data_IF_374998658678
#
_entry.id   IF_374998658678
#
_cell.length_a   1.000
_cell.length_b   1.000
_cell.length_c   1.000
_cell.angle_alpha   90.00
_cell.angle_beta   90.00
_cell.angle_gamma   90.00
#
_symmetry.space_group_name_H-M   'P 1'
#
loop_
_entity.id
_entity.type
_entity.pdbx_description
1 polymer ?
#
# COMPACT_ATOMS: atom_id res chain seq x y z
N UNK A 1 -8.88 12.09 -21.22
CA UNK A 1 -9.86 11.10 -19.97
C UNK A 1 -10.34 12.21 -19.36
N UNK A 2 -11.58 11.87 -18.37
CA UNK A 2 -11.96 13.26 -18.01
C UNK A 2 -11.38 13.83 -17.01
N UNK A 3 -11.37 15.19 -17.36
CA UNK A 3 -10.65 15.96 -16.21
C UNK A 3 -11.26 16.76 -14.86
N UNK A 4 -12.80 16.18 -14.92
CA UNK A 4 -13.52 16.25 -14.07
C UNK A 4 -13.48 15.65 -12.63
N UNK A 5 -12.61 14.53 -12.47
CA UNK A 5 -12.20 13.90 -11.27
C UNK A 5 -11.88 15.00 -10.21
N UNK A 6 -11.94 14.42 -9.02
CA UNK A 6 -11.75 14.69 -8.01
C UNK A 6 -10.01 14.37 -7.51
N UNK A 7 -9.24 15.64 -7.12
CA UNK A 7 -7.59 15.38 -7.08
C UNK A 7 -7.30 13.71 -6.03
N UNK A 8 -8.11 13.94 -4.47
CA UNK A 8 -7.20 12.88 -3.86
C UNK A 8 -8.76 12.96 -2.76
N UNK A 9 -8.75 11.61 -2.03
CA UNK A 9 -9.33 10.98 -1.18
C UNK A 9 -8.31 10.32 -0.19
N UNK A 10 -8.74 10.65 1.38
CA UNK A 10 -8.08 10.02 2.26
C UNK A 10 -9.18 8.57 2.87
N UNK A 11 -8.20 7.58 2.91
CA UNK A 11 -8.93 6.21 3.34
C UNK A 11 -8.20 5.56 4.49
N UNK A 12 -9.32 5.74 5.15
CA UNK A 12 -8.70 5.12 6.71
C UNK A 12 -9.14 3.70 6.70
N UNK A 13 -8.22 2.76 6.64
CA UNK A 13 -8.72 1.04 7.25
C UNK A 13 -8.89 1.10 8.06
N UNK A 14 -10.05 0.39 8.57
CA UNK A 14 -10.98 -0.22 9.96
C UNK A 14 -10.24 -1.40 10.47
N UNK A 15 -10.69 -1.86 11.37
CA UNK A 15 -10.62 -3.06 11.77
C UNK A 15 -12.29 -3.54 12.31
N UNK A 16 -11.82 -4.83 12.89
CA UNK A 16 -13.36 -5.65 13.22
C UNK A 16 -14.07 -4.36 14.88
N UNK A 17 -13.76 -3.06 15.12
CA UNK A 17 -13.81 -2.53 16.24
C UNK A 17 -14.44 -1.43 15.93
N UNK A 18 -15.22 -0.66 16.45
CA UNK A 18 -16.17 0.58 16.62
C UNK A 18 -14.60 1.80 17.71
N UNK A 19 -15.20 1.15 18.36
CA UNK A 19 -13.85 2.21 19.09
C UNK A 19 -12.38 2.07 19.02
N UNK A 20 -12.23 3.74 18.83
CA UNK A 20 -10.24 4.21 18.66
C UNK A 20 -9.82 3.90 19.76
N UNK A 21 -8.36 3.17 19.90
CA UNK A 21 -7.36 3.12 21.19
C UNK A 21 -6.71 5.00 21.49
N UNK A 22 -6.54 4.76 22.24
CA UNK A 22 -6.05 6.18 22.60
C UNK A 22 -4.94 7.02 21.50
N UNK A 23 -3.95 5.59 21.02
CA UNK A 23 -3.11 6.10 20.02
C UNK A 23 -3.27 6.48 18.36
N UNK A 24 -4.91 5.40 18.32
CA UNK A 24 -5.34 6.13 16.97
C UNK A 24 -6.52 7.34 16.94
N UNK A 25 -6.55 7.39 18.04
CA UNK A 25 -7.77 8.93 18.62
C UNK A 25 -6.06 9.97 18.42
N UNK A 26 -5.09 9.81 18.43
CA UNK A 26 -3.88 11.27 18.68
C UNK A 26 -3.78 11.08 16.74
N UNK A 27 -3.85 9.97 16.30
CA UNK A 27 -3.80 10.01 14.34
C UNK A 27 -4.82 10.26 14.25
N UNK A 28 -6.10 10.64 14.48
CA UNK A 28 -7.59 11.06 13.58
C UNK A 28 -7.27 12.16 14.09
N UNK A 29 -6.83 12.42 15.10
CA UNK A 29 -6.40 14.18 15.83
C UNK A 29 -5.55 14.71 14.54
N UNK A 30 -4.64 14.03 13.91
CA UNK A 30 -3.83 14.64 13.63
C UNK A 30 -4.21 14.50 11.81
N UNK A 31 -4.89 13.75 11.32
CA UNK A 31 -5.67 13.71 10.41
C UNK A 31 -6.88 14.84 9.77
N UNK A 32 -7.55 14.30 11.03
CA UNK A 32 -8.74 15.81 11.08
C UNK A 32 -8.14 16.95 11.07
N UNK A 33 -6.89 17.61 11.64
CA UNK A 33 -6.27 18.94 11.79
C UNK A 33 -5.62 19.54 10.51
N UNK A 34 -4.96 18.66 10.14
CA UNK A 34 -4.13 18.72 8.90
C UNK A 34 -4.82 18.62 7.41
N UNK A 35 -5.45 17.51 7.66
CA UNK A 35 -6.15 17.28 5.61
C UNK A 35 -7.67 17.36 6.30
N UNK A 36 -8.48 18.31 6.78
CA UNK A 36 -9.79 19.00 7.17
C UNK A 36 -10.83 18.65 5.88
N UNK A 37 -9.52 19.46 4.91
CA UNK A 37 -10.46 19.67 3.65
C UNK A 37 -10.56 18.97 2.65
N UNK A 38 -10.21 17.51 3.21
CA UNK A 38 -10.10 16.63 2.24
C UNK A 38 -11.35 15.66 2.19
N UNK A 39 -12.00 14.94 1.46
CA UNK A 39 -12.93 13.70 1.50
C UNK A 39 -12.13 12.53 2.40
N UNK A 40 -13.03 12.19 3.77
CA UNK A 40 -12.19 10.66 4.06
C UNK A 40 -13.06 9.77 4.61
N UNK A 41 -12.88 8.41 4.03
CA UNK A 41 -13.00 7.79 4.23
C UNK A 41 -12.95 6.17 5.03
N UNK A 42 -13.50 6.13 5.74
CA UNK A 42 -13.59 4.97 6.71
C UNK A 42 -13.92 4.14 6.17
N UNK A 43 -12.87 2.69 5.86
CA UNK A 43 -13.30 1.15 5.16
C UNK A 43 -12.98 0.14 5.96
N UNK A 44 -14.25 -0.48 5.76
CA UNK A 44 -15.11 -1.05 6.98
C UNK A 44 -16.08 -2.24 6.46
N UNK A 45 -15.64 -2.99 7.19
CA UNK A 45 -16.51 -4.74 7.01
C UNK A 45 -18.25 -4.28 7.44
N UNK A 46 -18.73 -5.02 6.23
CA UNK A 46 -20.26 -4.90 6.07
C UNK A 46 -20.82 -4.62 7.50
N UNK A 47 -20.15 -5.78 8.64
CA UNK A 47 -21.01 -5.44 9.42
C UNK A 47 -20.67 -4.77 10.80
N UNK A 48 -19.96 -3.69 10.35
CA UNK A 48 -19.06 -2.93 11.44
C UNK A 48 -20.11 -1.48 11.30
N UNK A 49 -20.84 -0.97 12.62
CA UNK A 49 -21.06 0.44 12.23
C UNK A 49 -20.91 1.24 13.17
N UNK A 50 -20.44 2.25 12.39
CA UNK A 50 -19.29 3.03 13.05
C UNK A 50 -19.02 4.53 12.43
N UNK A 51 -19.10 5.78 13.35
CA UNK A 51 -19.42 7.11 12.42
C UNK A 51 -18.39 7.55 13.23
N UNK A 52 -17.36 8.43 12.72
CA UNK A 52 -16.38 9.21 12.74
C UNK A 52 -16.76 10.39 12.31
N UNK A 53 -16.54 11.71 13.00
CA UNK A 53 -17.12 13.16 12.30
C UNK A 53 -16.00 13.27 11.28
N UNK A 54 -16.77 13.88 9.84
CA UNK A 54 -15.93 14.62 9.01
C UNK A 54 -15.52 13.28 8.30
N UNK A 55 -16.04 11.89 8.43
CA UNK A 55 -15.78 10.68 7.41
C UNK A 55 -17.33 9.99 7.00
N UNK A 56 -16.73 9.83 5.49
CA UNK A 56 -17.77 8.50 5.22
C UNK A 56 -17.89 7.19 5.14
N UNK A 57 -18.50 6.40 5.07
CA UNK A 57 -17.85 5.10 5.25
C UNK A 57 -18.21 4.57 3.75
N UNK A 58 -16.98 3.40 3.42
CA UNK A 58 -17.15 2.46 1.89
C UNK A 58 -16.83 1.28 2.93
N UNK A 59 -17.72 0.48 2.64
CA UNK A 59 -18.04 -0.80 3.08
C UNK A 59 -17.58 -2.15 1.90
N UNK A 60 -16.59 -2.87 2.92
CA UNK A 60 -16.16 -4.52 2.16
C UNK A 60 -16.76 -5.30 2.83
N UNK A 61 -16.32 -6.79 1.97
CA UNK A 61 -16.97 -7.91 2.29
C UNK A 61 -16.40 -8.00 3.75
N UNK A 62 -16.64 -8.71 4.71
CA UNK A 62 -15.96 -9.22 5.98
C UNK A 62 -14.64 -10.02 5.60
N UNK A 63 -14.22 -10.98 5.05
CA UNK A 63 -13.19 -11.53 4.57
C UNK A 63 -12.48 -10.94 4.41
N UNK A 64 -12.29 -8.94 4.02
CA UNK A 64 -11.13 -8.57 3.88
C UNK A 64 -10.60 -8.06 5.19
N UNK A 65 -10.97 -8.46 6.38
CA UNK A 65 -10.82 -7.54 7.74
C UNK A 65 -9.97 -8.79 8.54
N UNK A 66 -9.82 -8.21 9.45
CA UNK A 66 -9.69 -9.22 10.88
C UNK A 66 -8.37 -9.79 10.84
N UNK A 67 -7.17 -9.85 9.61
CA UNK A 67 -5.73 -10.65 9.56
C UNK A 67 -4.97 -9.25 8.49
N UNK A 68 -3.65 -9.42 8.95
CA UNK A 68 -2.72 -8.70 7.87
C UNK A 68 -2.63 -9.47 6.76
N UNK A 69 -3.62 -10.40 6.22
CA UNK A 69 -3.56 -11.67 4.85
C UNK A 69 -4.94 -10.98 4.26
N UNK A 70 -5.98 -10.64 5.64
CA UNK A 70 -7.13 -10.18 4.70
C UNK A 70 -6.55 -8.98 3.96
N UNK A 71 -6.13 -7.93 4.95
CA UNK A 71 -5.88 -6.46 4.63
C UNK A 71 -5.35 -6.29 3.19
N UNK A 72 -4.60 -7.54 3.20
CA UNK A 72 -3.72 -7.68 2.22
C UNK A 72 -4.49 -8.06 0.53
N UNK A 73 -5.50 -8.73 0.97
CA UNK A 73 -6.05 -9.14 -0.15
C UNK A 73 -7.32 -7.92 -0.60
N UNK A 74 -7.50 -6.82 0.51
CA UNK A 74 -8.35 -6.00 -0.74
C UNK A 74 -7.70 -4.57 -0.74
N UNK A 75 -6.04 -4.62 -0.86
CA UNK A 75 -5.60 -3.80 -1.13
C UNK A 75 -5.15 -4.45 -2.46
N UNK A 76 -4.96 -5.58 -2.59
CA UNK A 76 -4.79 -6.05 -4.26
C UNK A 76 -6.18 -6.55 -4.63
N UNK A 77 -7.17 -6.14 -4.50
CA UNK A 77 -7.84 -6.27 -5.25
C UNK A 77 -8.52 -4.81 -6.11
N UNK A 78 -9.08 -5.35 -7.26
CA UNK A 78 -9.38 -4.08 -8.11
C UNK A 78 -10.55 -3.27 -8.19
N UNK A 79 -11.49 -3.63 -6.85
CA UNK A 79 -12.99 -3.62 -6.54
C UNK A 79 -12.53 -2.49 -5.81
N UNK A 80 -11.69 -2.65 -4.93
CA UNK A 80 -10.99 -1.47 -3.98
C UNK A 80 -10.83 -0.47 -4.58
N UNK A 81 -9.52 -0.31 -5.81
CA UNK A 81 -9.37 0.84 -6.34
C UNK A 81 -10.78 1.45 -7.67
N UNK A 82 -11.26 0.57 -7.57
CA UNK A 82 -12.96 0.92 -8.56
C UNK A 82 -13.88 1.47 -7.45
N UNK A 83 -13.64 1.80 -6.29
CA UNK A 83 -14.63 1.95 -5.47
C UNK A 83 -14.37 3.22 -5.53
N UNK A 84 -13.04 4.23 -5.79
CA UNK A 84 -12.25 5.33 -5.11
C UNK A 84 -12.32 6.29 -7.29
N UNK A 85 -12.65 5.33 -7.69
CA UNK A 85 -12.88 6.09 -9.18
C UNK A 85 -13.00 7.15 -9.66
N UNK A 86 -13.46 8.07 -9.09
CA UNK A 86 -14.10 9.16 -8.62
C UNK A 86 -12.78 10.50 -8.25
N UNK A 87 -12.01 9.87 -8.16
CA UNK A 87 -10.68 10.25 -7.76
C UNK A 87 -9.60 9.96 -8.43
N UNK A 88 -8.44 11.12 -8.62
CA UNK A 88 -7.34 10.27 -9.52
C UNK A 88 -6.31 9.89 -8.24
N UNK A 89 -6.19 10.01 -6.91
CA UNK A 89 -5.42 9.50 -5.97
C UNK A 89 -6.30 8.96 -4.88
N UNK A 90 -5.82 8.37 -3.94
CA UNK A 90 -5.69 7.58 -2.39
C UNK A 90 -4.69 8.28 -1.87
N UNK A 91 -4.87 8.62 -0.81
CA UNK A 91 -4.17 8.54 0.47
C UNK A 91 -4.90 7.17 1.40
N UNK A 92 -3.56 6.33 1.66
CA UNK A 92 -3.69 4.98 2.42
C UNK A 92 -3.19 5.93 3.87
N UNK A 93 -4.48 6.02 4.85
CA UNK A 93 -3.86 6.50 6.29
C UNK A 93 -4.33 5.36 7.15
N UNK A 94 -3.30 4.70 7.72
CA UNK A 94 -3.74 3.92 8.53
C UNK A 94 -3.77 4.47 9.99
N UNK A 95 -4.45 4.08 11.04
CA UNK A 95 -4.63 4.91 12.14
C UNK A 95 -3.32 5.00 13.54
N UNK A 96 -2.95 3.96 13.11
CA UNK A 96 -1.13 4.28 13.60
C UNK A 96 0.07 5.04 12.56
N UNK A 97 -0.75 5.94 11.95
CA UNK A 97 0.13 6.92 11.10
C UNK A 97 -0.05 8.52 11.67
N UNK A 98 0.85 9.47 11.22
CA UNK A 98 0.82 10.90 11.47
C UNK A 98 0.65 11.66 10.33
N UNK A 99 0.14 12.64 10.53
CA UNK A 99 0.76 14.11 9.33
C UNK A 99 1.04 15.28 9.75
N UNK A 100 1.61 15.69 9.28
CA UNK A 100 2.30 17.00 10.20
C UNK A 100 2.01 18.27 9.60
N UNK A 101 1.86 18.59 8.04
CA UNK A 101 1.16 19.88 7.47
C UNK A 101 -0.43 19.32 6.11
N UNK A 102 -0.57 20.23 5.85
CA UNK A 102 -1.36 20.18 4.38
C UNK A 102 -0.80 20.00 2.90
N UNK A 103 0.17 19.21 3.05
CA UNK A 103 0.84 18.76 1.64
C UNK A 103 0.27 18.12 0.52
N UNK A 104 -0.77 17.86 1.14
CA UNK A 104 -1.26 16.31 -0.24
C UNK A 104 -1.19 16.41 -1.46
N UNK A 105 -1.92 17.57 -1.50
CA UNK A 105 -2.02 18.14 -3.49
C UNK A 105 -0.45 18.12 -4.24
N UNK A 106 0.26 18.76 -3.13
CA UNK A 106 1.38 18.92 -3.59
C UNK A 106 2.43 17.77 -4.26
N UNK A 107 2.25 16.47 -3.23
CA UNK A 107 2.68 14.87 -3.26
C UNK A 107 1.51 14.77 -4.95
N UNK A 108 0.38 14.98 -4.94
CA UNK A 108 -0.69 14.35 -5.61
C UNK A 108 0.70 15.46 -7.45
N UNK A 109 0.62 16.42 -7.11
CA UNK A 109 1.04 17.03 -8.13
C UNK A 109 2.98 16.24 -8.20
N UNK A 110 3.28 15.86 -7.95
CA UNK A 110 4.70 14.78 -8.23
C UNK A 110 4.30 14.03 -9.23
N UNK A 111 3.25 13.52 -9.06
CA UNK A 111 2.54 12.86 -10.29
C UNK A 111 3.83 11.46 -10.03
N UNK A 112 3.72 10.82 -9.00
CA UNK A 112 4.18 9.14 -8.54
C UNK A 112 2.97 8.24 -8.66
N UNK A 113 3.16 7.17 -9.21
CA UNK A 113 2.29 6.46 -9.26
C UNK A 113 1.74 5.47 -7.99
N UNK A 114 3.32 5.44 -6.61
CA UNK A 114 3.30 5.12 -5.69
C UNK A 114 4.20 5.89 -4.74
N UNK A 115 4.05 6.36 -4.03
CA UNK A 115 4.68 6.63 -2.72
C UNK A 115 4.38 6.57 -1.33
N UNK A 116 5.24 6.31 -0.64
CA UNK A 116 5.21 5.83 0.99
C UNK A 116 6.28 6.39 1.47
N UNK A 117 6.35 5.51 3.32
CA UNK A 117 7.59 5.56 3.78
C UNK A 117 8.56 4.43 3.61
N UNK A 118 9.85 4.92 3.11
CA UNK A 118 10.93 4.02 2.45
C UNK A 118 11.35 2.85 3.70
N UNK A 119 11.53 1.60 3.23
CA UNK A 119 12.11 0.81 4.44
C UNK A 119 13.63 0.90 3.57
N UNK A 120 14.41 1.44 5.06
CA UNK A 120 16.10 1.82 5.01
C UNK A 120 16.27 0.11 5.26
N UNK A 121 17.84 0.20 5.08
CA UNK A 121 18.64 -0.65 5.53
C UNK A 121 19.49 -0.66 7.26
N UNK A 122 18.43 -1.12 8.28
CA UNK A 122 19.15 -0.08 9.65
C UNK A 122 18.83 -1.50 10.88
N UNK A 123 19.47 -1.28 12.45
CA UNK A 123 19.20 -2.63 13.31
C UNK A 123 17.35 -2.28 13.35
N UNK A 124 16.53 -2.09 13.34
CA UNK A 124 15.22 -2.41 13.46
C UNK A 124 14.51 -2.74 12.51
N UNK A 125 14.84 -2.93 11.22
CA UNK A 125 15.21 -3.66 9.91
C UNK A 125 15.79 -4.67 9.06
N UNK A 126 16.48 -4.95 10.20
CA UNK A 126 17.68 -5.92 9.13
C UNK A 126 17.09 -7.00 7.94
N UNK A 127 16.03 -7.15 7.95
CA UNK A 127 15.62 -7.67 6.53
C UNK A 127 15.43 -7.08 5.30
N UNK A 128 16.06 -5.83 5.27
CA UNK A 128 15.73 -4.77 4.31
C UNK A 128 16.89 -4.85 3.23
N UNK A 129 17.55 -5.46 2.58
CA UNK A 129 18.71 -5.70 1.66
C UNK A 129 18.80 -4.88 1.06
N UNK A 130 17.82 -3.85 -0.03
CA UNK A 130 18.02 -2.59 -0.57
C UNK A 130 16.75 -2.21 -0.49
N UNK A 131 17.32 -0.31 -0.07
CA UNK A 131 16.47 -0.14 0.27
C UNK A 131 15.61 0.60 -1.21
N UNK A 132 14.13 1.15 -0.38
CA UNK A 132 13.34 1.55 -1.43
C UNK A 132 11.73 1.69 -0.26
N UNK A 133 11.41 2.71 -1.10
CA UNK A 133 9.34 2.67 -0.92
C UNK A 133 8.82 1.59 -1.16
N UNK A 134 7.92 1.16 0.13
CA UNK A 134 7.45 0.38 -0.09
C UNK A 134 6.02 0.30 1.49
N UNK A 135 6.37 0.93 2.05
CA UNK A 135 5.18 0.80 3.32
C UNK A 135 4.40 1.43 2.76
N UNK A 136 2.74 0.52 2.74
CA UNK A 136 1.53 1.08 2.37
C UNK A 136 0.95 2.00 3.42
N UNK A 137 1.00 1.77 5.00
CA UNK A 137 -0.04 2.57 5.70
C UNK A 137 0.12 3.49 5.66
N UNK A 138 1.06 4.75 5.87
CA UNK A 138 0.53 5.99 4.63
C UNK A 138 1.05 5.78 3.25
N UNK A 139 0.17 5.53 2.85
CA UNK A 139 0.60 5.48 1.16
C UNK A 139 0.02 6.48 0.02
N UNK A 140 0.21 7.42 -0.45
CA UNK A 140 0.11 7.79 -2.16
C UNK A 140 -0.21 6.83 -2.97
N UNK A 141 -1.51 6.42 -3.56
CA UNK A 141 -1.39 5.86 -4.86
C UNK A 141 -2.31 6.18 -5.75
N UNK A 142 -1.85 6.19 -7.57
CA UNK A 142 -2.85 6.97 -7.88
C UNK A 142 -3.39 6.08 -8.49
N UNK A 143 -4.62 5.98 -8.64
CA UNK A 143 -5.88 4.82 -9.14
C UNK A 143 -5.58 4.25 -10.41
N UNK A 144 -5.27 4.99 -11.56
CA UNK A 144 -5.56 4.63 -12.72
C UNK A 144 -4.10 3.72 -13.28
N UNK A 145 -2.97 4.25 -12.44
CA UNK A 145 -1.77 3.31 -12.31
C UNK A 145 -1.79 1.81 -11.47
N UNK A 146 -2.55 1.48 -10.58
CA UNK A 146 -2.83 0.53 -10.59
C UNK A 146 -3.72 -0.59 -10.88
N UNK A 147 -5.25 0.26 -11.31
CA UNK A 147 -5.98 -0.32 -12.23
C UNK A 147 -5.27 -0.75 -13.92
N UNK A 148 -4.33 -0.02 -14.09
CA UNK A 148 -3.53 -0.25 -15.38
C UNK A 148 -2.81 -1.89 -15.13
N UNK A 149 -2.18 -1.88 -13.59
CA UNK A 149 -1.23 -3.35 -13.55
C UNK A 149 -2.21 -4.61 -13.13
N UNK A 150 -3.70 -3.75 -12.70
CA UNK A 150 -4.68 -5.25 -12.97
C UNK A 150 -5.54 -6.12 -14.24
N UNK A 151 -5.37 -4.74 -15.42
CA UNK A 151 -5.73 -5.18 -16.53
C UNK A 151 -4.66 -5.60 -17.54
N UNK A 152 -3.31 -5.31 -16.59
CA UNK A 152 -1.99 -6.15 -17.88
C UNK A 152 -2.50 -7.15 -18.30
N UNK A 153 -2.17 -7.57 -19.42
CA UNK A 153 -2.02 -9.18 -19.74
C UNK A 153 -0.44 -9.57 -19.91
N UNK A 154 0.49 -8.65 -19.24
CA UNK A 154 1.74 -9.51 -18.96
C UNK A 154 1.48 -10.44 -18.14
N UNK A 155 2.07 -11.64 -18.48
CA UNK A 155 2.66 -13.13 -17.80
C UNK A 155 2.98 -12.79 -16.83
N UNK A 156 2.53 -13.11 -15.27
CA UNK A 156 3.18 -13.25 -14.09
C UNK A 156 4.46 -14.21 -14.42
N UNK A 157 4.45 -15.43 -14.54
CA UNK A 157 5.00 -15.87 -14.76
C UNK A 157 5.81 -16.49 -16.12
N UNK A 158 7.01 -16.40 -17.00
CA UNK A 158 7.32 -16.65 -18.80
C UNK A 158 6.79 -18.17 -18.65
N UNK A 159 5.80 -18.92 -19.76
CA UNK A 159 5.86 -19.76 -19.68
C UNK A 159 7.44 -20.95 -19.98
N UNK A 160 7.93 -20.04 -20.90
CA UNK A 160 9.47 -20.62 -21.26
C UNK A 160 10.22 -20.95 -20.00
N UNK A 161 10.33 -19.69 -19.44
CA UNK A 161 10.94 -19.71 -18.07
C UNK A 161 10.82 -20.28 -17.57
N UNK A 162 9.44 -20.97 -16.78
CA UNK A 162 8.99 -21.54 -15.74
C UNK A 162 8.99 -23.37 -16.43
N UNK A 163 8.92 -23.55 -17.58
CA UNK A 163 9.05 -24.89 -18.11
C UNK A 163 10.69 -24.95 -17.91
N UNK A 164 12.07 -24.14 -18.77
CA UNK A 164 13.18 -24.22 -18.45
C UNK A 164 13.66 -24.67 -16.88
N UNK A 165 13.02 -24.00 -16.37
CA UNK A 165 13.16 -24.01 -14.13
C UNK A 165 13.09 -25.80 -13.54
N UNK A 166 11.57 -25.89 -14.60
CA UNK A 166 10.61 -26.74 -13.57
C UNK A 166 11.25 -28.41 -14.50
N UNK A 167 11.33 -28.24 -15.57
CA UNK A 167 11.02 -29.57 -16.37
C UNK A 167 12.21 -29.60 -17.59
N UNK A 168 13.09 -28.57 -17.87
CA UNK A 168 14.53 -28.77 -19.08
C UNK A 168 15.04 -29.95 -18.50
N UNK A 169 15.59 -30.12 -17.35
CA UNK A 169 16.36 -31.25 -16.62
C UNK A 169 15.88 -32.84 -16.80
N UNK A 170 14.65 -32.95 -16.95
CA UNK A 170 13.60 -34.23 -16.53
C UNK A 170 13.52 -35.16 -17.65
N UNK A 171 13.57 -36.09 -18.10
CA UNK A 171 13.14 -37.79 -18.97
C UNK A 171 12.58 -36.83 -20.03
N UNK A 172 12.75 -37.00 -20.68
CA UNK A 172 11.61 -37.11 -22.30
C UNK A 172 9.76 -37.32 -22.17
N UNK A 173 9.87 -38.37 -21.24
CA UNK A 173 8.06 -39.08 -21.17
C UNK A 173 7.68 -37.77 -19.88
N UNK A 174 8.57 -37.59 -18.84
CA UNK A 174 7.91 -36.21 -17.66
C UNK A 174 7.61 -35.23 -18.90
N UNK A 175 8.46 -34.63 -19.27
CA UNK A 175 8.58 -33.66 -20.44
C UNK A 175 7.04 -33.41 -21.11
N UNK A 176 6.87 -35.12 -21.78
CA UNK A 176 5.56 -34.82 -22.83
C UNK A 176 4.15 -34.92 -21.94
N UNK A 177 4.37 -35.66 -20.40
CA UNK A 177 3.21 -35.93 -19.69
C UNK A 177 2.85 -34.15 -19.36
N UNK A 178 4.21 -33.23 -18.90
CA UNK A 178 3.72 -31.76 -18.85
C UNK A 178 3.40 -30.96 -19.84
N UNK A 179 3.69 -31.18 -20.94
CA UNK A 179 3.70 -30.42 -22.06
C UNK A 179 2.20 -29.62 -21.94
N UNK A 180 0.78 -30.11 -21.47
CA UNK A 180 -0.79 -29.33 -20.90
C UNK A 180 -0.31 -28.06 -20.06
N UNK A 181 0.74 -28.69 -19.52
CA UNK A 181 0.44 -27.19 -18.37
C UNK A 181 1.40 -26.22 -18.93
N UNK A 182 2.06 -26.38 -19.84
CA UNK A 182 2.59 -25.52 -20.51
C UNK A 182 1.68 -24.41 -21.40
N UNK A 183 0.98 -25.54 -21.91
CA UNK A 183 0.31 -24.98 -22.90
C UNK A 183 -0.75 -23.69 -21.94
N UNK A 184 -1.33 -24.47 -21.25
CA UNK A 184 -2.36 -23.68 -19.89
C UNK A 184 -1.77 -22.41 -19.53
N UNK A 185 -0.26 -22.87 -19.12
CA UNK A 185 0.31 -21.42 -18.80
C UNK A 185 0.35 -20.26 -19.72
N UNK A 186 0.27 -20.64 -20.68
CA UNK A 186 0.23 -19.73 -22.16
C UNK A 186 -1.09 -18.99 -22.70
N UNK A 187 -2.09 -19.61 -21.79
CA UNK A 187 -3.24 -18.89 -21.77
C UNK A 187 -3.39 -17.73 -20.75
N UNK A 188 -3.29 -16.40 -21.09
CA UNK A 188 -3.01 -15.47 -19.99
C UNK A 188 -4.20 -15.66 -18.95
N UNK A 189 -5.61 -15.98 -19.24
CA UNK A 189 -6.78 -16.22 -18.38
C UNK A 189 -6.02 -16.93 -16.58
N UNK A 190 -5.17 -17.63 -17.19
CA UNK A 190 -4.54 -18.34 -15.98
C UNK A 190 -2.96 -17.68 -15.70
N UNK A 191 -2.76 -16.72 -16.36
CA UNK A 191 -1.25 -16.38 -16.50
C UNK A 191 -1.61 -14.93 -16.53
N UNK A 192 -1.87 -13.98 -15.75
CA UNK A 192 -1.97 -12.47 -15.40
C UNK A 192 -1.94 -11.95 -13.97
N UNK A 193 -1.95 -10.45 -13.89
CA UNK A 193 -1.33 -9.91 -12.02
C UNK A 193 -2.24 -10.26 -11.25
N UNK A 194 -4.14 -10.89 -11.76
CA UNK A 194 -4.93 -10.73 -11.04
C UNK A 194 -4.97 -12.31 -10.12
N UNK A 195 -4.45 -12.99 -10.74
CA UNK A 195 -4.12 -14.57 -10.46
C UNK A 195 -2.75 -14.90 -9.64
N UNK A 196 -1.67 -13.65 -9.71
CA UNK A 196 -0.86 -13.61 -9.20
C UNK A 196 -1.07 -13.26 -7.53
N UNK A 197 -1.72 -11.87 -7.64
CA UNK A 197 -2.05 -10.94 -6.78
C UNK A 197 -3.02 -11.81 -6.01
N UNK A 198 -4.28 -12.68 -6.38
CA UNK A 198 -5.04 -13.68 -5.56
C UNK A 198 -4.51 -14.95 -4.57
N UNK A 199 -2.95 -14.97 -5.27
CA UNK A 199 -1.88 -16.15 -4.69
C UNK A 199 -0.68 -15.59 -3.85
N UNK A 200 -0.85 -14.14 -4.18
CA UNK A 200 0.99 -13.47 -3.15
C UNK A 200 0.72 -13.67 -1.69
N UNK A 201 -0.38 -14.12 -1.06
CA UNK A 201 -0.26 -14.44 0.47
C UNK A 201 0.20 -15.64 0.68
N UNK A 202 0.45 -16.50 -0.56
CA UNK A 202 0.98 -17.83 -0.45
C UNK A 202 2.53 -18.39 -0.54
N UNK A 203 2.98 -16.88 -1.05
CA UNK A 203 3.91 -16.96 -1.53
C UNK A 203 5.39 -17.84 -0.30
N UNK A 204 6.30 -18.89 -0.50
CA UNK A 204 7.30 -19.21 0.29
C UNK A 204 8.16 -18.85 0.88
N UNK A 205 8.46 -17.67 -0.46
CA UNK A 205 9.67 -16.62 0.02
C UNK A 205 9.23 -15.48 1.09
N UNK A 206 8.58 -15.33 1.70
CA UNK A 206 7.79 -14.61 3.24
C UNK A 206 7.40 -13.19 2.38
N UNK A 207 7.25 -12.80 1.10
CA UNK A 207 7.14 -11.87 0.50
C UNK A 207 5.49 -11.64 0.26
N UNK A 208 4.77 -11.52 1.18
CA UNK A 208 3.05 -11.81 1.68
C UNK A 208 2.81 -10.72 1.40
N UNK A 209 3.59 -9.71 1.88
CA UNK A 209 2.84 -7.90 2.00
C UNK A 209 1.89 -7.88 0.42
N UNK A 210 1.19 -7.28 0.29
CA UNK A 210 1.11 -5.71 -1.14
C UNK A 210 1.80 -4.80 -1.17
N UNK A 211 2.77 -4.79 -0.04
CA UNK A 211 3.45 -3.74 -0.37
C UNK A 211 4.94 -4.19 -0.85
N UNK A 212 5.29 -5.27 -1.22
CA UNK A 212 6.07 -5.72 -1.83
C UNK A 212 5.49 -5.79 -3.25
N UNK A 213 4.70 -6.26 -3.44
CA UNK A 213 3.75 -6.09 -4.83
C UNK A 213 3.83 -4.71 -5.57
N UNK A 214 3.30 -3.90 -5.04
CA UNK A 214 3.06 -2.58 -5.39
C UNK A 214 4.55 -1.90 -5.42
N UNK A 215 6.00 -2.30 -4.73
CA UNK A 215 7.38 -1.70 -4.80
C UNK A 215 7.69 -2.14 -5.71
N UNK A 216 8.25 -3.98 -5.98
CA UNK A 216 8.69 -4.65 -6.48
C UNK A 216 7.80 -4.76 -7.61
N UNK A 217 6.87 -5.41 -7.92
CA UNK A 217 6.19 -6.15 -8.97
C UNK A 217 5.20 -5.66 -9.74
N UNK A 218 4.74 -4.14 -9.55
CA UNK A 218 3.75 -3.50 -10.52
C UNK A 218 5.05 -3.07 -11.78
N UNK A 219 6.08 -2.86 -11.46
CA UNK A 219 6.71 -2.58 -12.63
C UNK A 219 6.81 -3.58 -13.96
N UNK A 220 6.39 -4.87 -13.69
CA UNK A 220 6.39 -5.90 -14.14
C UNK A 220 5.19 -6.18 -14.82
N UNK A 221 4.37 -5.59 -15.02
CA UNK A 221 2.96 -5.38 -15.67
C UNK A 221 2.59 -4.39 -15.86
N UNK A 222 3.24 -3.04 -15.83
CA UNK A 222 3.11 -1.63 -15.99
C UNK A 222 4.58 -0.72 -15.82
N UNK A 223 5.24 -1.18 -16.80
CA UNK A 223 7.08 -0.65 -16.62
C UNK A 223 6.97 0.73 -16.75
N UNK A 224 5.98 1.82 -17.08
CA UNK A 224 5.87 3.19 -16.35
C UNK A 224 5.65 3.32 -15.76
N UNK A 225 5.44 2.47 -14.53
CA UNK A 225 5.16 2.66 -12.70
C UNK A 225 5.78 3.28 -12.36
N UNK A 226 5.58 4.69 -11.89
CA UNK A 226 6.36 5.19 -11.27
C UNK A 226 6.47 4.95 -9.74
N UNK A 227 7.17 4.06 -8.95
CA UNK A 227 7.21 4.37 -7.71
C UNK A 227 8.67 5.18 -6.97
N UNK A 228 7.91 6.09 -6.29
CA UNK A 228 9.23 7.18 -5.41
C UNK A 228 10.51 6.80 -5.45
N UNK A 229 11.55 7.58 -5.47
CA UNK A 229 12.85 7.00 -4.93
C UNK A 229 12.84 6.91 -3.18
N UNK A 230 14.18 6.55 -2.29
CA UNK A 230 14.30 6.60 -1.09
C UNK A 230 14.28 8.00 -0.62
N UNK A 231 14.99 9.20 -1.45
CA UNK A 231 14.91 10.40 -1.10
C UNK A 231 13.90 10.87 -0.90
N UNK A 232 13.15 10.91 -2.16
CA UNK A 232 11.86 11.46 -2.15
C UNK A 232 10.92 10.92 -1.60
N UNK A 233 10.98 9.42 -0.94
CA UNK A 233 10.26 8.98 0.40
C UNK A 233 10.16 9.03 1.73
N UNK A 234 11.73 9.65 2.06
CA UNK A 234 11.82 10.40 3.04
C UNK A 234 11.12 11.71 3.36
N UNK A 235 11.23 12.17 2.48
CA UNK A 235 10.67 13.70 2.60
C UNK A 235 8.89 13.44 2.59
N UNK A 236 8.19 12.44 2.16
CA UNK A 236 6.85 11.93 2.31
C UNK A 236 6.29 11.39 3.87
N UNK A 237 7.40 10.34 4.11
CA UNK A 237 7.25 9.81 5.41
C UNK A 237 8.20 8.81 5.78
N UNK A 238 8.23 8.52 7.08
CA UNK A 238 9.29 8.31 7.94
C UNK A 238 8.61 6.68 8.61
N UNK A 239 9.10 5.82 8.69
CA UNK A 239 8.79 4.26 9.76
C UNK A 239 9.52 4.04 10.73
N UNK A 240 10.33 2.88 10.19
CA UNK A 240 11.21 2.39 11.30
C UNK A 240 12.62 3.44 11.16
N UNK A 241 13.32 4.01 12.59
CA UNK A 241 14.38 4.32 12.80
C UNK A 241 14.26 5.88 12.41
N UNK A 242 13.00 6.51 13.13
CA UNK A 242 12.63 7.95 12.27
C UNK A 242 13.89 9.13 12.78
N UNK A 243 14.72 8.82 13.88
CA UNK A 243 15.64 9.66 13.94
C UNK A 243 17.04 9.48 13.28
N UNK A 244 17.41 8.39 12.40
CA UNK A 244 18.18 8.25 11.44
C UNK A 244 17.60 8.66 10.22
N UNK A 245 16.19 8.68 9.64
CA UNK A 245 15.16 8.95 8.50
C UNK A 245 15.63 10.63 8.85
N UNK A 246 14.94 11.72 10.11
CA UNK A 246 15.63 12.21 10.27
C UNK A 246 16.67 12.97 9.44
N UNK A 247 17.64 12.54 9.65
CA UNK A 247 19.33 12.67 9.79
C UNK A 247 19.52 12.38 8.18
N UNK A 248 19.13 11.35 7.63
CA UNK A 248 18.88 11.68 6.18
C UNK A 248 18.47 12.28 5.45
N UNK A 249 17.12 12.95 6.22
CA UNK A 249 16.46 14.06 5.57
C UNK A 249 16.85 15.42 5.93
N UNK A 250 17.70 15.92 6.35
CA UNK A 250 18.40 16.71 6.57
C UNK A 250 18.04 17.55 7.84
N UNK A 251 17.72 17.11 8.78
CA UNK A 251 16.83 17.55 9.69
C UNK A 251 15.59 18.35 9.47
N UNK A 252 15.16 17.49 8.85
CA UNK A 252 13.82 17.93 8.55
C UNK A 252 12.70 16.93 8.60
N UNK A 253 11.39 17.22 9.53
CA UNK A 253 10.06 16.50 9.65
C UNK A 253 9.49 16.46 8.10
N UNK A 254 9.25 14.42 7.52
CA UNK A 254 8.64 13.96 6.72
C UNK A 254 7.02 14.95 6.45
N UNK A 255 6.35 14.79 5.95
CA UNK A 255 5.17 15.04 5.46
C UNK A 255 3.81 14.19 6.49
N UNK A 256 4.44 13.09 7.07
CA UNK A 256 4.08 12.44 7.47
C UNK A 256 4.94 10.92 8.10
N UNK A 257 3.96 10.14 9.38
CA UNK A 257 5.08 9.14 9.28
C UNK A 257 4.20 7.45 9.50
N UNK A 258 4.62 6.60 9.48
CA UNK A 258 3.53 5.06 9.86
C UNK A 258 4.01 4.29 11.34
N UNK A 259 3.28 3.56 11.89
CA UNK A 259 3.84 2.92 12.83
C UNK A 259 4.31 3.94 14.07
N UNK A 260 3.93 4.49 13.90
CA UNK A 260 4.09 5.68 15.01
C UNK A 260 4.74 5.73 16.57
N UNK A 261 3.78 4.86 17.20
CA UNK A 261 3.44 4.11 18.60
C UNK A 261 4.63 3.05 18.57
N UNK A 262 5.12 2.45 17.40
CA UNK A 262 5.85 1.26 17.55
C UNK A 262 7.40 1.53 17.38
N UNK A 263 7.71 2.22 16.76
CA UNK A 263 9.03 3.08 16.25
C UNK A 263 9.37 4.09 17.13
N UNK A 264 10.79 4.23 18.02
CA UNK A 264 10.81 5.06 18.77
C UNK A 264 9.92 6.06 19.09
N UNK A 265 8.43 6.08 19.45
CA UNK A 265 7.56 6.91 20.04
C UNK A 265 7.83 8.12 20.68
N UNK A 266 8.92 8.15 21.32
CA UNK A 266 10.05 9.07 22.42
C UNK A 266 10.29 10.05 21.19
N UNK A 267 10.47 10.32 19.93
CA UNK A 267 11.07 11.02 18.79
C UNK A 267 9.49 11.97 18.41
N UNK A 268 8.18 10.90 18.21
CA UNK A 268 7.27 11.54 17.65
C UNK A 268 6.69 12.64 18.92
N UNK A 269 6.22 12.25 20.55
CA UNK A 269 6.02 12.72 21.27
C UNK A 269 5.80 14.15 21.34
N UNK A 270 6.92 14.64 21.07
CA UNK A 270 6.85 16.71 20.67
C UNK A 270 6.16 17.08 19.66
N UNK A 271 5.62 16.68 19.11
CA UNK A 271 4.98 16.44 17.75
C UNK A 271 3.15 16.11 17.57
N UNK A 272 3.12 15.63 18.82
CA UNK A 272 1.66 15.23 18.77
C UNK A 272 0.51 16.01 19.31
N UNK A 273 -0.43 16.23 18.11
CA UNK A 273 -1.36 17.16 18.66
C UNK A 273 -2.11 16.60 20.47
N UNK A 274 -2.23 16.78 21.21
CA UNK A 274 -2.73 17.32 22.58
C UNK A 274 -4.57 17.25 22.04
N UNK A 275 -4.99 16.50 23.21
CA UNK A 275 -6.74 16.50 23.06
C UNK A 275 -6.83 18.41 23.63
N UNK A 276 -8.12 18.75 22.65
CA UNK A 276 -8.80 19.89 23.38
C UNK A 276 -9.55 19.28 24.73
N UNK A 277 -9.03 20.07 25.61
CA UNK A 277 -9.62 19.73 27.33
C UNK A 277 -10.98 19.71 26.59
N UNK A 278 -12.14 19.12 26.89
CA UNK A 278 -13.15 18.94 27.22
C UNK A 278 -14.06 20.06 27.65
#
# INVERSE_FOLDING_TARGET
>A
MNDDRKRVAVVVPMHNRSELTPDEQISFRHLTHYLHAYDKYLVVPESLDLSLPGCLLKRFGNEYFGSVVANTRLFLSEDFYLAFAEYQYILIYHLDALVFSDQLLAWCDMDFDYIGPPWIHCPDSPWVKEPRVGNGGLSLRKIDSFLKVFRSDVYWMDPEEYWRKQWAGMPAYLRALNLPRKFVKRWFRFNNARREMAQWHLRPDGTRNEDHFWSDRARHYFPEFKVASVEVGLRFAFEVAPRLCYDMNHGRLPFGCHAWPRYDRSFWEPYLLEGQAA
#
